data_IF_366975000698
#
_entry.id   IF_366975000698
#
_cell.length_a   1.000
_cell.length_b   1.000
_cell.length_c   1.000
_cell.angle_alpha   90.00
_cell.angle_beta   90.00
_cell.angle_gamma   90.00
#
_symmetry.space_group_name_H-M   'P 1'
#
loop_
_entity.id
_entity.type
_entity.pdbx_description
1 polymer ?
#
# COMPACT_ATOMS: atom_id res chain seq x y z
N UNK A 1 2.99 -14.09 -9.20
CA UNK A 1 3.76 -13.47 -9.99
C UNK A 1 4.82 -14.13 -10.18
N UNK A 2 5.81 -13.75 -11.32
CA UNK A 2 7.27 -14.03 -11.08
C UNK A 2 8.02 -12.24 -11.65
N UNK A 3 8.94 -12.03 -10.71
CA UNK A 3 9.10 -11.00 -10.57
C UNK A 3 10.70 -10.94 -11.81
N UNK A 4 10.19 -10.15 -12.84
CA UNK A 4 11.53 -9.71 -13.67
C UNK A 4 12.66 -8.51 -13.60
N UNK A 5 13.43 -8.18 -14.18
CA UNK A 5 14.23 -6.72 -14.33
C UNK A 5 14.32 -6.67 -15.36
N UNK A 6 14.50 -5.54 -16.07
CA UNK A 6 15.20 -4.84 -17.01
C UNK A 6 16.47 -4.95 -17.44
N UNK A 7 17.01 -5.82 -18.17
CA UNK A 7 19.08 -5.78 -18.39
C UNK A 7 19.34 -4.82 -19.96
N UNK A 8 18.01 -3.66 -19.99
CA UNK A 8 18.22 -2.59 -21.40
C UNK A 8 17.99 -3.55 -22.60
N UNK A 9 17.73 -4.64 -22.65
CA UNK A 9 17.45 -5.22 -23.99
C UNK A 9 16.42 -6.71 -23.60
N UNK A 10 16.23 -7.24 -22.72
CA UNK A 10 15.34 -8.04 -22.72
C UNK A 10 14.61 -8.14 -20.55
N UNK A 11 13.28 -8.48 -20.38
CA UNK A 11 12.91 -8.70 -18.96
C UNK A 11 13.45 -10.20 -18.98
N UNK A 12 14.44 -10.23 -17.32
CA UNK A 12 14.50 -11.89 -17.00
C UNK A 12 14.09 -11.83 -16.24
N UNK A 13 13.84 -13.09 -15.77
CA UNK A 13 13.37 -13.39 -14.28
C UNK A 13 14.62 -13.68 -13.07
N UNK A 14 14.27 -13.09 -12.41
CA UNK A 14 14.54 -12.86 -11.04
C UNK A 14 14.55 -14.10 -10.54
N UNK A 15 16.30 -14.88 -10.55
CA UNK A 15 16.59 -15.99 -10.18
C UNK A 15 16.44 -16.22 -8.17
N UNK A 16 16.01 -17.42 -8.38
CA UNK A 16 16.12 -17.67 -6.20
C UNK A 16 15.06 -16.87 -6.13
N UNK A 17 14.01 -16.78 -6.31
CA UNK A 17 12.89 -15.90 -5.80
C UNK A 17 12.07 -17.27 -5.50
N UNK A 18 11.67 -16.66 -3.92
CA UNK A 18 11.52 -18.16 -3.12
C UNK A 18 9.40 -17.83 -2.39
N UNK A 19 9.70 -16.47 -2.94
CA UNK A 19 8.06 -15.60 -2.72
C UNK A 19 7.57 -14.81 -4.00
N UNK A 20 6.31 -14.41 -3.81
CA UNK A 20 5.93 -13.79 -4.76
C UNK A 20 5.89 -12.38 -4.23
N UNK A 21 7.07 -11.33 -4.62
CA UNK A 21 6.26 -9.72 -4.15
C UNK A 21 5.13 -9.01 -4.73
N UNK A 22 4.29 -8.29 -3.37
CA UNK A 22 3.19 -7.34 -4.18
C UNK A 22 4.08 -5.90 -4.26
N UNK A 23 4.89 -5.76 -3.86
CA UNK A 23 5.41 -4.35 -3.60
C UNK A 23 7.06 -4.18 -3.61
N UNK A 24 7.29 -3.41 -4.49
CA UNK A 24 8.99 -3.04 -4.26
C UNK A 24 9.14 -1.36 -4.38
N UNK A 25 10.25 -0.89 -3.74
CA UNK A 25 10.44 0.19 -3.46
C UNK A 25 11.87 0.52 -3.16
N UNK A 26 12.61 1.88 -4.05
CA UNK A 26 14.00 1.75 -3.22
C UNK A 26 13.82 3.33 -2.65
N UNK A 27 14.57 2.64 -1.81
CA UNK A 27 15.24 3.90 -0.47
C UNK A 27 15.93 3.33 -0.01
N UNK A 28 16.64 5.20 0.32
CA UNK A 28 18.14 4.92 0.87
C UNK A 28 19.03 4.91 -0.77
N UNK A 29 18.88 4.40 -1.30
CA UNK A 29 19.42 3.83 -2.58
C UNK A 29 19.84 2.54 -3.07
N UNK A 30 18.61 1.49 -1.59
CA UNK A 30 18.64 -0.06 -1.97
C UNK A 30 17.20 -0.20 -2.51
N UNK A 31 17.22 -1.38 -3.01
CA UNK A 31 15.78 -1.89 -3.43
C UNK A 31 15.22 -3.11 -2.90
N UNK A 32 14.25 -2.43 -2.24
CA UNK A 32 13.47 -3.28 -1.42
C UNK A 32 12.11 -4.38 -1.79
N UNK A 33 11.75 -5.28 -1.85
CA UNK A 33 10.66 -5.82 -2.10
C UNK A 33 10.04 -6.73 -1.08
N UNK A 34 8.74 -6.65 -0.88
CA UNK A 34 7.75 -6.83 -0.30
C UNK A 34 7.39 -7.98 -0.53
N UNK A 35 6.77 -9.33 0.49
CA UNK A 35 6.17 -10.59 0.15
C UNK A 35 4.61 -10.09 1.05
N UNK A 36 4.17 -11.05 0.14
CA UNK A 36 2.08 -10.98 0.45
C UNK A 36 2.51 -11.61 2.50
N UNK A 37 3.15 -12.22 2.81
CA UNK A 37 3.49 -12.86 4.07
C UNK A 37 3.88 -12.03 5.07
N UNK A 38 4.04 -10.50 4.63
CA UNK A 38 4.73 -9.58 5.46
C UNK A 38 6.10 -9.95 5.63
N UNK A 39 7.13 -10.57 4.84
CA UNK A 39 8.80 -10.61 4.45
C UNK A 39 8.89 -9.56 3.84
N UNK A 40 10.23 -8.99 4.19
CA UNK A 40 10.64 -7.75 3.31
C UNK A 40 12.35 -8.59 3.00
N UNK A 41 12.22 -8.14 1.85
CA UNK A 41 13.67 -8.71 1.37
C UNK A 41 14.26 -7.37 0.30
N UNK A 42 15.55 -7.75 0.56
CA UNK A 42 16.71 -6.47 0.40
C UNK A 42 17.40 -7.44 -1.05
N UNK A 43 17.38 -6.34 -2.48
CA UNK A 43 18.06 -6.70 -3.59
C UNK A 43 18.75 -6.35 -3.74
N UNK A 44 20.28 -6.70 -4.10
CA UNK A 44 21.35 -6.21 -4.22
C UNK A 44 21.29 -5.68 -5.75
N UNK A 45 22.37 -4.88 -5.88
CA UNK A 45 22.69 -4.61 -7.68
C UNK A 45 23.30 -5.56 -8.23
N UNK A 46 24.07 -6.64 -8.06
CA UNK A 46 24.07 -8.06 -8.43
C UNK A 46 23.12 -8.92 -8.54
N UNK A 47 21.56 -8.44 -8.47
CA UNK A 47 20.05 -9.29 -8.49
C UNK A 47 20.22 -10.61 -7.55
N UNK A 48 20.75 -10.62 -6.30
CA UNK A 48 21.06 -11.38 -5.46
C UNK A 48 20.06 -10.94 -4.61
N UNK A 49 19.23 -12.08 -3.57
CA UNK A 49 17.91 -11.33 -2.77
C UNK A 49 18.39 -12.31 -1.14
N UNK A 50 18.17 -10.75 -0.26
CA UNK A 50 18.47 -11.15 0.56
C UNK A 50 17.14 -10.94 1.94
N UNK A 51 17.13 -11.67 3.12
CA UNK A 51 15.82 -11.56 3.70
C UNK A 51 16.28 -10.42 4.53
N UNK A 52 15.76 -9.28 4.56
CA UNK A 52 15.36 -8.28 5.36
C UNK A 52 14.60 -7.86 6.77
N UNK A 53 15.39 -8.17 7.64
CA UNK A 53 14.73 -8.37 9.43
C UNK A 53 13.75 -9.46 9.30
N UNK A 54 13.61 -9.47 10.66
CA UNK A 54 11.98 -10.16 11.02
C UNK A 54 11.10 -9.67 10.07
N UNK A 55 9.77 -10.73 9.67
CA UNK A 55 8.68 -10.10 8.94
C UNK A 55 8.00 -9.78 9.73
N UNK A 56 6.64 -8.78 9.28
CA UNK A 56 6.07 -7.79 10.54
C UNK A 56 5.07 -9.00 11.23
N UNK A 57 5.10 -8.71 12.03
CA UNK A 57 3.95 -9.88 13.18
C UNK A 57 2.79 -9.97 12.79
N UNK A 58 2.58 -11.35 12.41
CA UNK A 58 1.39 -12.23 12.25
C UNK A 58 0.23 -11.60 13.73
N UNK A 59 0.58 -11.26 14.09
CA UNK A 59 -0.28 -12.34 15.36
C UNK A 59 -1.12 -11.58 15.71
N UNK A 60 -2.18 -10.96 14.95
CA UNK A 60 -3.37 -9.97 15.73
C UNK A 60 -4.43 -10.02 15.07
N UNK A 61 -4.61 -10.00 13.85
CA UNK A 61 -5.79 -10.00 13.10
C UNK A 61 -6.28 -11.49 12.10
N UNK A 62 -7.13 -12.22 13.33
CA UNK A 62 -8.16 -13.19 12.35
C UNK A 62 -8.27 -13.20 11.09
N UNK A 63 -7.99 -12.69 9.81
CA UNK A 63 -8.39 -12.60 8.64
C UNK A 63 -6.87 -12.34 8.04
N UNK A 64 -6.65 -13.82 6.70
CA UNK A 64 -5.44 -14.34 6.56
C UNK A 64 -5.64 -13.59 5.23
N UNK A 65 -6.78 -12.10 4.78
CA UNK A 65 -6.59 -11.62 3.75
C UNK A 65 -6.19 -10.17 4.02
N UNK A 66 -4.69 -9.99 3.68
CA UNK A 66 -3.86 -8.79 3.83
C UNK A 66 -3.52 -8.01 2.78
N UNK A 67 -3.10 -6.79 2.62
CA UNK A 67 -2.89 -5.75 1.37
C UNK A 67 -1.76 -5.08 1.86
N UNK A 68 -0.72 -5.47 1.27
CA UNK A 68 0.53 -4.73 1.93
C UNK A 68 1.75 -4.08 0.88
N UNK A 69 1.76 -3.00 1.07
CA UNK A 69 2.35 -2.05 0.40
C UNK A 69 3.52 -0.84 0.92
N UNK A 70 4.49 -0.46 0.10
CA UNK A 70 4.81 0.17 1.07
C UNK A 70 4.57 1.86 0.51
N UNK A 71 5.03 2.53 1.61
CA UNK A 71 4.64 4.24 1.48
C UNK A 71 5.83 4.64 1.96
N UNK A 72 6.40 5.91 0.77
CA UNK A 72 7.91 6.76 1.50
C UNK A 72 7.09 8.10 1.69
N UNK A 73 7.38 8.81 2.73
CA UNK A 73 7.29 10.18 3.01
C UNK A 73 8.53 10.78 3.81
N UNK A 74 8.62 11.87 3.29
CA UNK A 74 9.89 12.81 4.74
C UNK A 74 11.27 12.12 4.60
N UNK A 75 11.80 11.07 3.92
CA UNK A 75 12.95 10.41 3.90
C UNK A 75 12.66 8.97 4.51
N UNK A 76 11.71 8.78 4.80
CA UNK A 76 11.29 7.47 5.80
C UNK A 76 10.71 6.75 5.33
N UNK A 77 10.60 5.38 5.39
CA UNK A 77 9.90 3.99 4.82
C UNK A 77 9.10 3.40 5.41
N UNK A 78 8.15 3.52 4.74
CA UNK A 78 6.36 2.49 5.90
C UNK A 78 5.71 1.58 4.97
N UNK A 79 5.60 0.62 5.81
CA UNK A 79 4.31 -0.53 5.31
C UNK A 79 3.60 -0.47 6.00
N UNK A 80 2.14 0.10 4.61
CA UNK A 80 0.67 -0.40 5.05
C UNK A 80 0.10 -1.58 5.13
N UNK A 81 -0.22 -1.72 6.22
CA UNK A 81 -0.79 -3.66 6.46
C UNK A 81 -2.63 -3.41 6.08
N UNK A 82 -3.22 -3.02 4.93
CA UNK A 82 -4.77 -3.36 4.44
C UNK A 82 -5.43 -4.41 4.95
N UNK A 83 -6.14 -4.50 6.06
CA UNK A 83 -6.68 -5.69 6.56
C UNK A 83 -8.34 -5.86 6.00
N UNK A 84 -8.80 -6.94 4.80
CA UNK A 84 -9.55 -6.89 4.10
C UNK A 84 -10.48 -8.23 5.16
N UNK A 85 -11.81 -7.93 4.81
CA UNK A 85 -13.22 -8.24 5.54
C UNK A 85 -12.72 -9.97 4.99
N UNK A 86 -12.39 -11.19 5.78
CA UNK A 86 -12.55 -12.67 5.42
C UNK A 86 -13.91 -13.03 4.69
N UNK A 87 -13.90 -13.89 3.74
CA UNK A 87 -15.33 -14.23 2.48
C UNK A 87 -15.41 -13.08 1.98
N UNK A 88 -15.03 -12.11 1.99
CA UNK A 88 -14.92 -11.53 0.49
C UNK A 88 -13.70 -11.61 -0.54
N UNK A 89 -13.62 -13.03 -0.44
CA UNK A 89 -11.62 -13.77 -1.01
C UNK A 89 -11.63 -13.58 -2.13
N UNK A 90 -10.46 -12.57 -2.33
CA UNK A 90 -10.16 -12.12 -4.00
C UNK A 90 -10.18 -13.30 -4.66
N UNK A 91 -10.98 -13.47 -6.06
CA UNK A 91 -9.57 -14.87 -6.58
C UNK A 91 -8.86 -14.18 -6.46
N UNK A 92 -7.31 -14.86 -6.44
CA UNK A 92 -5.93 -14.64 -6.75
C UNK A 92 -5.58 -13.94 -8.37
N UNK A 93 -6.36 -14.43 -9.50
CA UNK A 93 -6.59 -14.25 -10.45
C UNK A 93 -7.03 -13.35 -11.13
N UNK A 94 -8.04 -12.53 -10.28
CA UNK A 94 -9.03 -11.32 -10.49
C UNK A 94 -7.97 -10.13 -10.10
N UNK A 95 -7.56 -9.37 -10.79
CA UNK A 95 -7.12 -7.87 -10.83
C UNK A 95 -8.40 -6.96 -10.26
N UNK A 96 -8.45 -6.65 -9.54
CA UNK A 96 -9.79 -5.87 -8.60
C UNK A 96 -9.16 -4.23 -9.04
N UNK A 97 -9.59 -3.62 -10.18
CA UNK A 97 -9.10 -2.10 -10.57
C UNK A 97 -10.88 -1.78 -10.23
N UNK A 98 -10.58 -1.02 -9.41
CA UNK A 98 -11.43 0.34 -8.98
C UNK A 98 -11.46 1.34 -10.15
N UNK A 99 -11.75 1.09 -11.15
CA UNK A 99 -11.84 2.71 -12.38
C UNK A 99 -13.20 2.75 -12.22
N UNK A 100 -12.97 4.17 -12.66
CA UNK A 100 -14.27 4.93 -12.88
C UNK A 100 -13.89 5.91 -14.58
N UNK A 101 -14.89 5.46 -15.22
CA UNK A 101 -14.50 5.69 -16.66
C UNK A 101 -14.41 7.52 -16.83
N UNK A 102 -14.40 8.04 -17.68
CA UNK A 102 -14.73 9.57 -17.91
C UNK A 102 -16.11 9.97 -17.82
N UNK A 103 -17.21 8.83 -17.58
CA UNK A 103 -18.27 9.39 -17.61
C UNK A 103 -18.74 9.12 -16.17
N UNK A 104 -17.86 8.89 -15.45
CA UNK A 104 -18.28 8.74 -14.06
C UNK A 104 -18.69 7.06 -13.68
N UNK A 105 -18.91 6.00 -14.42
CA UNK A 105 -19.62 4.85 -14.28
C UNK A 105 -18.18 4.25 -13.82
N UNK A 106 -18.81 3.23 -13.02
CA UNK A 106 -17.62 2.06 -12.45
C UNK A 106 -17.99 1.35 -13.47
N UNK A 107 -16.30 0.96 -13.69
CA UNK A 107 -15.69 -0.30 -14.66
C UNK A 107 -14.59 -1.17 -13.65
N UNK A 108 -15.05 -2.29 -13.71
CA UNK A 108 -14.59 -3.62 -13.04
C UNK A 108 -14.76 -3.61 -11.65
N UNK A 109 -14.57 -4.95 -11.40
CA UNK A 109 -15.32 -6.04 -10.08
C UNK A 109 -15.06 -5.06 -8.75
N UNK A 110 -15.58 -5.29 -7.83
CA UNK A 110 -16.06 -4.62 -6.38
C UNK A 110 -14.71 -5.64 -5.44
N UNK A 111 -14.04 -3.97 -5.45
CA UNK A 111 -12.48 -4.61 -4.31
C UNK A 111 -13.79 -4.85 -3.07
N UNK A 112 -12.42 -6.11 -2.36
CA UNK A 112 -12.65 -6.46 -1.09
C UNK A 112 -12.71 -5.66 0.03
N UNK A 113 -13.70 -5.47 1.07
CA UNK A 113 -14.02 -4.68 2.22
C UNK A 113 -13.00 -4.37 2.97
N UNK A 114 -12.75 -3.55 3.08
CA UNK A 114 -11.45 -3.03 4.11
C UNK A 114 -12.37 -2.82 5.63
N UNK A 115 -11.34 -3.08 6.07
CA UNK A 115 -11.62 -3.36 8.04
C UNK A 115 -10.85 -2.93 9.18
N UNK A 116 -10.03 -2.61 8.18
CA UNK A 116 -9.03 -1.72 8.86
C UNK A 116 -7.93 -1.78 8.15
N UNK A 117 -6.57 -0.71 8.83
CA UNK A 117 -5.29 -0.52 8.63
C UNK A 117 -4.23 -0.78 10.03
N UNK A 118 -2.67 -1.42 9.53
CA UNK A 118 -1.91 -1.00 10.39
C UNK A 118 -1.09 -0.15 9.80
N UNK A 119 0.27 0.56 9.92
CA UNK A 119 0.86 1.09 9.65
C UNK A 119 2.39 0.80 10.31
N UNK A 120 3.19 0.45 9.49
CA UNK A 120 4.69 -0.07 10.04
C UNK A 120 5.82 1.27 9.73
N UNK A 121 6.91 1.82 10.26
CA UNK A 121 7.82 2.51 9.99
C UNK A 121 9.02 1.49 9.94
N UNK A 122 9.70 1.82 9.02
CA UNK A 122 11.44 0.97 9.29
C UNK A 122 11.97 1.54 10.36
N UNK A 123 12.85 0.83 11.28
CA UNK A 123 14.03 1.21 11.87
C UNK A 123 15.38 0.70 11.47
N UNK A 124 15.46 1.84 10.65
CA UNK A 124 16.92 1.38 9.74
C UNK A 124 18.33 0.63 10.51
N UNK A 125 18.16 1.09 11.98
CA UNK A 125 19.28 0.51 12.89
C UNK A 125 19.37 -1.04 13.32
N UNK A 126 17.90 -1.60 13.14
CA UNK A 126 17.58 -3.23 13.75
C UNK A 126 17.12 -3.78 12.26
N UNK A 127 16.59 -3.16 11.80
CA UNK A 127 15.86 -3.78 10.28
C UNK A 127 14.79 -4.23 11.09
N UNK A 128 13.98 -3.40 11.68
CA UNK A 128 12.88 -4.03 12.32
C UNK A 128 11.94 -2.71 11.98
N UNK A 129 10.29 -3.57 11.82
CA UNK A 129 9.22 -2.67 11.23
C UNK A 129 8.62 -2.67 12.97
N UNK A 130 8.43 -1.07 12.77
CA UNK A 130 7.54 -0.45 14.48
C UNK A 130 6.19 -0.25 13.99
N UNK A 131 5.28 -0.59 14.66
CA UNK A 131 4.04 -0.32 14.33
C UNK A 131 3.83 1.30 14.83
N UNK A 132 3.19 1.87 13.81
CA UNK A 132 3.27 3.16 14.81
C UNK A 132 1.57 3.59 14.51
N UNK A 133 0.95 4.18 15.12
CA UNK A 133 -0.45 4.92 15.50
C UNK A 133 -0.57 6.48 15.25
N UNK A 134 0.54 7.05 14.97
CA UNK A 134 0.12 8.31 14.35
C UNK A 134 1.25 8.42 13.16
N UNK A 135 0.16 9.46 11.54
CA UNK A 135 1.10 10.58 10.91
C UNK A 135 1.56 11.57 11.18
N UNK A 136 0.91 12.26 12.27
CA UNK A 136 0.83 13.78 12.25
C UNK A 136 0.63 14.42 11.70
N UNK A 137 1.22 15.24 11.14
CA UNK A 137 0.39 15.92 9.84
C UNK A 137 0.04 15.39 8.42
N UNK A 138 0.89 13.93 8.38
CA UNK A 138 0.41 13.23 7.07
C UNK A 138 -0.93 12.62 6.77
N UNK A 139 -1.03 12.81 5.61
CA UNK A 139 -2.23 11.17 5.05
C UNK A 139 -1.30 10.45 3.99
N UNK A 140 -1.63 9.15 3.97
CA UNK A 140 -1.30 8.17 3.07
C UNK A 140 -2.88 8.29 2.14
N UNK A 141 -2.39 7.80 0.84
CA UNK A 141 -3.36 7.80 -0.40
C UNK A 141 -3.07 6.19 -0.73
N UNK A 142 -4.32 4.95 -1.10
CA UNK A 142 -3.77 3.98 -1.37
C UNK A 142 -4.58 3.87 -2.44
N UNK A 143 -3.73 3.94 -3.56
CA UNK A 143 -4.29 4.00 -4.91
C UNK A 143 -3.91 2.62 -5.37
N UNK A 144 -4.73 2.02 -7.00
CA UNK A 144 -4.61 1.06 -7.33
C UNK A 144 -3.08 0.43 -7.70
N UNK A 145 -2.54 1.69 -8.32
CA UNK A 145 -0.85 1.43 -8.95
C UNK A 145 0.07 1.81 -8.08
N UNK A 146 0.12 3.14 -7.14
CA UNK A 146 1.12 3.33 -6.07
C UNK A 146 0.39 3.84 -4.70
N UNK A 147 0.66 4.16 -3.47
CA UNK A 147 0.47 4.21 -2.68
C UNK A 147 1.56 5.62 -2.17
N UNK A 148 1.31 6.39 -1.82
CA UNK A 148 2.03 7.72 -1.43
C UNK A 148 1.16 8.56 -0.45
N UNK A 149 2.21 9.50 0.26
CA UNK A 149 1.91 10.86 1.13
C UNK A 149 1.84 11.78 0.77
N UNK A 150 0.49 12.53 2.00
CA UNK A 150 0.59 14.02 1.56
C UNK A 150 0.70 14.85 2.70
N UNK A 151 1.19 16.13 2.92
CA UNK A 151 0.76 16.51 4.19
C UNK A 151 -0.42 17.55 3.86
N UNK A 152 -1.36 17.05 4.71
CA UNK A 152 -2.69 17.48 5.14
C UNK A 152 -2.67 19.00 5.11
N UNK A 153 -2.04 19.79 5.78
CA UNK A 153 -1.66 21.01 5.92
C UNK A 153 -1.84 21.96 4.40
N UNK A 154 -1.27 20.54 3.46
CA UNK A 154 -1.31 21.55 2.08
C UNK A 154 -2.51 21.44 1.28
N UNK A 155 -3.94 20.74 1.67
CA UNK A 155 -4.56 20.08 1.17
C UNK A 155 -5.77 20.19 2.02
N UNK A 156 -6.90 21.17 1.36
CA UNK A 156 -8.34 21.91 2.55
C UNK A 156 -9.04 20.72 2.07
N UNK A 157 -9.46 20.48 3.49
CA UNK A 157 -10.23 19.52 3.81
C UNK A 157 -9.64 17.68 4.05
N UNK A 158 -8.05 17.87 3.86
CA UNK A 158 -7.33 16.69 3.94
C UNK A 158 -7.34 16.68 5.58
N UNK A 159 -7.68 15.05 6.02
CA UNK A 159 -7.45 14.57 7.27
C UNK A 159 -6.09 14.33 7.72
N UNK A 160 -5.13 14.68 8.35
CA UNK A 160 -3.91 14.71 9.04
C UNK A 160 -4.58 13.44 9.81
N UNK A 161 -3.21 12.54 10.05
CA UNK A 161 -3.29 11.09 10.95
C UNK A 161 -4.25 10.07 9.65
N UNK A 162 -4.34 10.25 8.95
CA UNK A 162 -5.23 9.17 7.69
C UNK A 162 -4.89 8.62 6.88
N UNK A 163 -5.54 7.61 6.26
CA UNK A 163 -5.56 6.88 5.03
C UNK A 163 -6.69 6.83 4.38
N UNK A 164 -6.44 7.27 3.14
CA UNK A 164 -7.60 7.64 2.34
C UNK A 164 -6.97 6.20 1.40
N UNK A 165 -8.45 5.62 0.77
CA UNK A 165 -8.32 3.97 0.04
C UNK A 165 -9.97 4.18 -0.63
N UNK A 166 -9.70 3.60 -1.74
CA UNK A 166 -10.71 2.75 -2.65
C UNK A 166 -11.49 1.62 -1.91
N UNK A 167 -12.73 1.96 -1.60
CA UNK A 167 -13.27 0.73 -0.90
C UNK A 167 -14.14 -0.11 -1.79
N UNK A 168 -15.06 -1.25 -1.59
CA UNK A 168 -15.68 -1.59 -2.30
C UNK A 168 -16.81 -0.38 -2.84
N UNK A 169 -17.14 -1.06 -4.49
CA UNK A 169 -17.91 -0.04 -4.89
C UNK A 169 -17.19 1.67 -5.36
N UNK A 170 -15.91 1.07 -5.28
CA UNK A 170 -15.03 2.52 -5.79
C UNK A 170 -15.23 3.62 -4.84
N UNK A 171 -16.11 3.62 -3.92
CA UNK A 171 -16.15 4.55 -2.76
C UNK A 171 -14.79 5.36 -2.28
N UNK A 172 -14.66 5.95 -2.49
CA UNK A 172 -13.41 6.83 -1.24
C UNK A 172 -13.66 6.91 0.39
N UNK A 173 -12.92 5.89 0.90
CA UNK A 173 -12.72 6.05 2.36
C UNK A 173 -11.82 6.91 2.90
N UNK A 174 -11.87 7.16 3.92
CA UNK A 174 -11.06 7.43 5.00
C UNK A 174 -11.15 6.58 6.31
N UNK A 175 -10.08 5.95 6.64
CA UNK A 175 -9.56 5.51 7.98
C UNK A 175 -8.54 6.77 9.16
N UNK A 176 -8.75 6.39 10.13
CA UNK A 176 -8.57 7.71 11.26
C UNK A 176 -8.03 6.44 12.20
N UNK A 177 -6.41 6.81 12.02
CA UNK A 177 -5.79 6.50 12.48
C UNK A 177 -5.88 6.61 14.37
N UNK A 178 -6.48 7.78 14.57
CA UNK A 178 -6.41 7.97 15.89
C UNK A 178 -7.59 7.00 17.02
N UNK A 179 -8.52 7.10 16.17
CA UNK A 179 -9.72 5.91 16.79
C UNK A 179 -9.86 5.01 15.60
N UNK A 180 -9.07 4.56 14.65
CA UNK A 180 -9.49 3.49 14.16
C UNK A 180 -10.49 3.05 13.50
N UNK A 181 -11.66 4.23 12.74
CA UNK A 181 -12.81 4.39 12.65
C UNK A 181 -12.45 4.54 11.23
N UNK A 182 -13.18 3.80 10.26
CA UNK A 182 -13.49 4.20 8.69
C UNK A 182 -14.72 4.70 8.47
N UNK A 183 -14.72 6.11 7.71
CA UNK A 183 -15.71 6.84 7.36
C UNK A 183 -15.79 7.47 6.08
N UNK A 184 -16.66 7.78 5.24
CA UNK A 184 -16.96 8.15 4.11
C UNK A 184 -15.81 9.55 4.18
N UNK A 185 -15.40 10.12 3.07
CA UNK A 185 -14.66 10.69 2.81
C UNK A 185 -15.21 11.34 2.08
N UNK A 186 -15.74 12.70 2.89
CA UNK A 186 -16.27 13.84 2.34
C UNK A 186 -15.14 14.53 1.74
N UNK A 187 -14.82 14.39 0.16
CA UNK A 187 -14.08 14.73 -0.58
C UNK A 187 -14.81 16.10 -1.12
N UNK A 188 -14.93 17.09 -0.90
CA UNK A 188 -15.58 18.41 -1.14
C UNK A 188 -15.37 18.10 -2.83
N UNK A 189 -16.31 17.89 -4.01
CA UNK A 189 -16.10 18.01 -5.38
C UNK A 189 -15.28 19.16 -5.92
N UNK A 190 -14.64 19.86 -5.36
CA UNK A 190 -13.51 20.87 -5.72
C UNK A 190 -12.51 20.63 -5.29
N UNK A 191 -11.69 20.09 -4.39
CA UNK A 191 -10.67 19.81 -3.62
C UNK A 191 -9.83 18.26 -3.98
N UNK A 192 -10.55 17.37 -3.40
CA UNK A 192 -9.63 16.24 -3.69
C UNK A 192 -9.68 15.22 -5.33
N UNK A 193 -10.30 15.94 -6.30
CA UNK A 193 -10.64 14.97 -7.53
C UNK A 193 -8.85 15.54 -7.86
N UNK A 194 -7.88 16.50 -8.00
CA UNK A 194 -6.56 16.41 -8.70
C UNK A 194 -5.43 15.01 -7.63
N UNK A 195 -6.42 14.61 -6.87
CA UNK A 195 -5.31 13.61 -6.08
C UNK A 195 -5.59 12.31 -6.70
N UNK A 196 -6.69 12.38 -6.99
CA UNK A 196 -6.92 10.69 -7.86
C UNK A 196 -7.57 11.35 -9.36
N UNK A 197 -7.30 11.88 -9.89
CA UNK A 197 -7.74 12.30 -11.36
C UNK A 197 -6.25 12.00 -12.36
N UNK A 198 -4.72 11.54 -11.54
CA UNK A 198 -3.89 11.57 -12.33
C UNK A 198 -3.18 9.76 -11.94
N UNK A 199 -4.71 8.99 -12.18
CA UNK A 199 -4.48 7.54 -12.76
C UNK A 199 -4.46 7.18 -13.55
N UNK A 200 -3.96 8.00 -14.26
CA UNK A 200 -4.00 7.71 -16.46
C UNK A 200 -2.82 7.26 -16.74
#
# INVERSE_FOLDING_TARGET
MSTRFWSGRIWTILKDQLTEFTDVVIHGGLTYALASDGSVWWISSSLSIFKYGPPIDESITGSDCRNLSFVQHGGELYIVDRILKEGDTLDPNVFYVCAIDDDGNQIGETSPKTIGFKVYKMEEEMGKWVEVKSLGDDAFVMATDTCFSVSAGEFYGCLKNAIYFADKECKIRVFKLEDASITRAELFENVCPKLFLNLD
#
